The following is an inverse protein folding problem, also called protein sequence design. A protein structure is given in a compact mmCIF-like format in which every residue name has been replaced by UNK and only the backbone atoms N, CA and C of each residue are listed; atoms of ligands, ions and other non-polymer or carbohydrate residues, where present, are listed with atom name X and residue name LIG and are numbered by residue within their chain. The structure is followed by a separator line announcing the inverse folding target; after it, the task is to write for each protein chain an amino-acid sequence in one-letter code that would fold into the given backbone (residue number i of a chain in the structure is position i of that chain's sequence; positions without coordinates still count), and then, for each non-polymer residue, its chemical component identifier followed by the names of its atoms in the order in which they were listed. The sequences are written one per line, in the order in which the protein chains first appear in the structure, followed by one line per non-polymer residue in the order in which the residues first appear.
data_IF_254836740030
#
_entry.id   IF_254836740030
#
_cell.length_a   1.000
_cell.length_b   1.000
_cell.length_c   1.000
_cell.angle_alpha   90.00
_cell.angle_beta   90.00
_cell.angle_gamma   90.00
#
_symmetry.space_group_name_H-M   'P 1'
#
loop_
_entity.id
_entity.type
_entity.pdbx_description
1 polymer ?
#
# COMPACT_ATOMS: atom_id res chain seq x y z
N UNK A 1 31.50 -9.08 4.92
CA UNK A 1 30.14 -9.83 5.11
C UNK A 1 29.91 -9.77 4.14
N UNK A 2 29.31 -10.27 3.07
CA UNK A 2 28.40 -10.25 1.76
C UNK A 2 27.32 -9.49 1.78
N UNK A 3 26.81 -8.64 0.69
CA UNK A 3 25.60 -8.01 0.75
C UNK A 3 25.00 -8.97 0.07
N UNK A 4 23.91 -9.72 0.80
CA UNK A 4 23.20 -10.15 0.37
C UNK A 4 22.06 -9.74 -0.70
N UNK A 5 22.40 -10.90 -1.85
CA UNK A 5 21.60 -10.57 -3.03
C UNK A 5 19.94 -10.30 -2.78
N UNK A 6 19.48 -9.17 -2.73
CA UNK A 6 18.32 -8.17 -2.60
C UNK A 6 17.19 -9.22 -3.57
N UNK A 7 16.53 -10.19 -2.69
CA UNK A 7 15.55 -11.02 -3.41
C UNK A 7 14.63 -10.23 -3.00
N UNK A 8 13.63 -9.94 -3.85
CA UNK A 8 12.67 -9.52 -3.97
C UNK A 8 11.66 -10.40 -4.07
N UNK A 9 10.41 -10.20 -3.60
CA UNK A 9 9.37 -11.54 -3.86
C UNK A 9 8.30 -10.19 -3.85
N UNK A 10 7.57 -10.98 -5.28
CA UNK A 10 6.21 -10.24 -5.65
C UNK A 10 5.20 -11.64 -4.95
N UNK A 11 4.24 -11.24 -4.55
CA UNK A 11 2.76 -11.59 -4.17
C UNK A 11 1.91 -11.19 -5.12
N UNK A 12 1.06 -12.06 -5.46
CA UNK A 12 -0.25 -12.11 -6.66
C UNK A 12 -1.40 -12.51 -6.26
N UNK A 13 -2.22 -11.90 -6.02
CA UNK A 13 -3.56 -11.98 -4.90
C UNK A 13 -4.64 -11.56 -6.29
N UNK A 14 -6.02 -13.23 -6.35
CA UNK A 14 -7.05 -12.44 -6.47
C UNK A 14 -8.20 -13.03 -5.42
N UNK A 15 -9.37 -12.06 -5.62
CA UNK A 15 -10.19 -11.94 -4.55
C UNK A 15 -9.61 -12.61 -2.52
N UNK A 16 -8.59 -11.23 -2.65
CA UNK A 16 -7.75 -11.16 -1.39
C UNK A 16 -6.84 -12.34 -1.26
N UNK A 17 -7.09 -13.24 -1.80
CA UNK A 17 -6.21 -14.85 -1.30
C UNK A 17 -4.80 -14.44 -2.28
N UNK A 18 -3.87 -15.33 -1.78
CA UNK A 18 -2.95 -15.19 -2.81
C UNK A 18 -2.78 -16.13 -3.25
N UNK A 19 -3.11 -16.26 -4.81
CA UNK A 19 -2.26 -16.87 -5.74
C UNK A 19 -1.49 -17.34 -6.06
N UNK A 20 -0.18 -16.40 -5.93
CA UNK A 20 0.88 -16.91 -6.21
C UNK A 20 1.82 -15.80 -5.59
N UNK A 21 2.75 -16.34 -5.17
CA UNK A 21 4.06 -15.98 -4.69
C UNK A 21 5.70 -16.32 -5.88
N UNK A 22 5.91 -15.04 -6.04
CA UNK A 22 7.19 -15.33 -7.31
C UNK A 22 8.91 -14.67 -6.39
N UNK A 23 9.74 -14.87 -6.69
CA UNK A 23 10.81 -14.58 -5.89
C UNK A 23 11.56 -13.77 -7.76
N UNK A 24 11.76 -12.72 -7.64
CA UNK A 24 12.24 -12.00 -8.30
C UNK A 24 13.83 -12.08 -8.35
N UNK A 25 14.13 -12.22 -9.49
CA UNK A 25 15.88 -12.31 -9.43
C UNK A 25 16.18 -11.00 -10.08
N UNK A 26 17.45 -10.86 -9.54
CA UNK A 26 18.02 -9.75 -10.45
C UNK A 26 18.65 -10.19 -11.79
N UNK A 27 17.35 -9.03 -12.86
CA UNK A 27 16.92 -9.30 -13.85
C UNK A 27 17.77 -8.14 -14.58
N UNK A 28 18.84 -8.28 -15.74
CA UNK A 28 19.25 -7.35 -17.11
C UNK A 28 18.42 -5.97 -16.23
N UNK A 29 18.83 -4.67 -16.33
CA UNK A 29 17.87 -3.21 -16.59
C UNK A 29 17.13 -2.94 -17.84
N UNK A 30 17.93 -3.44 -18.69
CA UNK A 30 17.37 -3.05 -20.10
C UNK A 30 16.13 -3.73 -20.33
N UNK A 31 15.82 -4.97 -20.10
CA UNK A 31 15.01 -5.99 -20.30
C UNK A 31 13.80 -5.47 -19.40
N UNK A 32 14.00 -5.01 -18.26
CA UNK A 32 13.29 -4.70 -17.18
C UNK A 32 12.33 -3.55 -17.66
N UNK A 33 13.08 -2.24 -18.21
CA UNK A 33 12.48 -0.98 -18.49
C UNK A 33 12.01 -1.58 -20.03
N UNK A 34 11.97 -2.33 -21.00
CA UNK A 34 11.71 -2.90 -21.97
C UNK A 34 9.93 -3.14 -21.44
N UNK A 35 10.41 -4.05 -20.79
CA UNK A 35 9.07 -4.98 -20.11
C UNK A 35 7.60 -3.99 -19.66
N UNK A 36 8.38 -2.69 -18.91
CA UNK A 36 7.58 -1.81 -17.95
C UNK A 36 7.32 -0.77 -19.60
N UNK A 37 8.09 -0.64 -20.48
CA UNK A 37 7.40 0.54 -21.41
C UNK A 37 6.52 0.03 -22.08
N UNK A 38 5.86 -1.37 -21.79
CA UNK A 38 4.91 -2.28 -22.37
C UNK A 38 3.39 -1.36 -21.63
N UNK A 39 3.81 -0.77 -20.43
CA UNK A 39 2.48 -0.77 -19.99
C UNK A 39 2.30 0.70 -19.46
N UNK A 40 1.51 1.52 -19.29
CA UNK A 40 1.20 2.79 -18.78
C UNK A 40 0.14 2.74 -17.56
N UNK A 41 0.48 3.35 -16.44
CA UNK A 41 -0.17 3.17 -15.15
C UNK A 41 -1.28 4.57 -15.40
N UNK A 42 -2.31 5.02 -15.66
CA UNK A 42 -2.90 5.79 -15.40
C UNK A 42 -3.06 5.91 -13.41
N UNK A 43 -3.09 6.58 -12.58
CA UNK A 43 -3.17 7.23 -11.27
C UNK A 43 -4.13 7.76 -11.32
N UNK A 44 -5.15 7.76 -9.98
CA UNK A 44 -5.78 8.31 -9.39
C UNK A 44 -5.32 8.90 -8.01
N UNK A 45 -5.05 10.01 -7.59
CA UNK A 45 -4.96 11.11 -6.78
C UNK A 45 -5.97 11.20 -5.76
N UNK A 46 -6.10 11.40 -4.81
CA UNK A 46 -7.17 11.86 -3.66
C UNK A 46 -6.36 12.27 -2.21
N UNK A 47 -7.32 13.84 -1.57
CA UNK A 47 -7.18 13.42 -0.55
C UNK A 47 -7.40 12.46 0.54
N UNK A 48 -7.04 12.34 1.37
CA UNK A 48 -7.17 11.50 2.51
C UNK A 48 -8.48 12.08 3.20
N UNK A 49 -9.51 11.29 2.54
CA UNK A 49 -10.97 10.94 2.58
C UNK A 49 -11.71 9.80 2.97
N UNK A 50 -12.18 9.69 3.94
CA UNK A 50 -12.70 7.98 4.43
C UNK A 50 -13.87 7.91 3.38
N UNK A 51 -15.08 8.37 2.83
CA UNK A 51 -15.91 8.40 1.73
C UNK A 51 -15.04 8.05 0.72
N UNK A 52 -13.92 9.07 -0.12
CA UNK A 52 -13.15 8.48 -1.33
C UNK A 52 -12.49 7.05 -1.13
N UNK A 53 -12.17 7.00 -0.23
CA UNK A 53 -11.54 5.27 -0.01
C UNK A 53 -12.79 4.38 -0.06
N UNK A 54 -13.63 4.67 0.61
CA UNK A 54 -14.75 3.81 0.48
C UNK A 54 -15.64 3.51 -1.00
N UNK A 55 -15.46 4.93 -1.47
CA UNK A 55 -15.75 4.68 -2.97
C UNK A 55 -14.82 4.09 -4.00
N UNK A 56 -13.30 4.58 -4.19
CA UNK A 56 -12.86 3.50 -4.40
C UNK A 56 -12.75 2.54 -4.16
N UNK A 57 -12.98 1.49 -2.98
CA UNK A 57 -12.80 0.36 -2.81
C UNK A 57 -14.18 -0.46 -3.33
N UNK A 58 -15.57 0.25 -3.04
CA UNK A 58 -16.18 -0.12 -3.66
C UNK A 58 -16.06 -0.11 -5.51
N UNK A 59 -15.72 0.58 -5.85
CA UNK A 59 -15.28 0.65 -7.32
C UNK A 59 -14.08 -0.82 -7.94
N UNK A 60 -13.67 -1.38 -6.88
CA UNK A 60 -12.80 -2.46 -6.51
C UNK A 60 -11.36 -2.04 -6.98
N UNK A 61 -10.93 -0.74 -6.72
CA UNK A 61 -10.06 0.09 -6.52
C UNK A 61 -9.03 0.26 -5.11
N UNK A 62 -8.30 -0.67 -4.91
CA UNK A 62 -7.23 -1.38 -3.93
C UNK A 62 -6.65 0.79 -3.86
N UNK A 63 -6.40 1.19 -2.46
CA UNK A 63 -5.93 2.22 -2.17
C UNK A 63 -4.33 2.63 -1.42
N UNK A 64 -3.55 2.86 -1.80
CA UNK A 64 -2.17 2.80 -1.14
C UNK A 64 -2.41 4.04 -0.21
N UNK A 65 -1.58 4.48 0.97
CA UNK A 65 -1.41 4.97 1.88
C UNK A 65 -0.24 4.92 2.75
N UNK A 66 0.43 5.90 2.84
CA UNK A 66 1.67 5.73 3.92
C UNK A 66 1.21 6.45 5.36
N UNK A 67 1.51 5.27 6.41
CA UNK A 67 0.94 5.35 8.09
C UNK A 67 2.42 4.94 8.54
N UNK A 68 1.92 5.50 9.79
CA UNK A 68 3.07 5.21 10.79
C UNK A 68 2.63 4.02 11.84
N UNK A 69 3.12 2.71 11.16
CA UNK A 69 2.42 1.62 11.78
C UNK A 69 3.31 1.03 13.04
N UNK A 70 2.24 1.57 13.94
CA UNK A 70 2.74 1.64 15.10
C UNK A 70 1.84 -0.02 15.78
N UNK A 71 3.79 -1.44 15.82
CA UNK A 71 3.49 -2.43 16.31
C UNK A 71 3.38 -2.83 17.44
N UNK A 72 2.61 -2.03 18.34
CA UNK A 72 2.26 -2.80 19.58
C UNK A 72 1.18 -3.84 19.57
N UNK A 73 1.16 -4.28 20.61
CA UNK A 73 0.03 -6.05 20.66
C UNK A 73 -0.85 -6.39 18.99
N UNK A 74 -0.23 -5.80 18.22
CA UNK A 74 -1.73 -5.76 17.16
C UNK A 74 -1.20 -7.71 16.77
N UNK A 75 -0.42 -8.57 16.94
CA UNK A 75 -0.32 -9.54 17.06
C UNK A 75 -0.97 -10.86 18.16
N UNK A 76 -1.66 -9.86 19.03
CA UNK A 76 -2.35 -10.42 20.13
C UNK A 76 -3.95 -9.83 20.11
N UNK A 77 -3.92 -9.31 19.05
CA UNK A 77 -5.53 -9.04 18.91
C UNK A 77 -6.25 -8.87 17.76
N UNK A 78 -5.71 -9.97 17.01
CA UNK A 78 -6.24 -10.54 15.70
C UNK A 78 -5.62 -10.04 14.77
N UNK A 79 -4.67 -9.13 14.83
CA UNK A 79 -4.26 -8.18 13.83
C UNK A 79 -5.17 -7.11 13.65
N UNK A 80 -6.21 -6.52 14.76
CA UNK A 80 -6.58 -5.39 14.57
C UNK A 80 -5.73 -4.08 15.35
N UNK A 81 -5.66 -3.02 14.65
CA UNK A 81 -4.60 -1.78 15.35
C UNK A 81 -5.57 -0.96 15.98
N UNK A 82 -4.81 -0.71 17.38
CA UNK A 82 -5.35 0.64 18.07
C UNK A 82 -4.71 1.88 18.08
N UNK A 83 -5.67 2.70 17.50
CA UNK A 83 -5.28 4.35 17.59
C UNK A 83 -4.56 4.50 19.44
N UNK A 84 -3.17 5.27 19.01
CA UNK A 84 -2.11 5.04 20.02
C UNK A 84 -2.93 6.24 21.29
N UNK A 85 -3.16 6.01 22.55
CA UNK A 85 -3.32 7.15 23.71
C UNK A 85 -3.09 7.72 23.31
N UNK A 86 -1.54 8.41 23.64
CA UNK A 86 -0.96 9.57 23.67
C UNK A 86 -0.77 9.83 22.02
N UNK A 87 -1.15 10.91 21.18
CA UNK A 87 -0.77 11.00 20.14
C UNK A 87 0.34 11.80 19.55
N UNK A 88 1.04 12.63 20.78
CA UNK A 88 2.21 13.06 21.01
C UNK A 88 3.22 12.08 21.35
N UNK A 89 3.15 11.29 21.66
CA UNK A 89 4.54 10.35 22.17
C UNK A 89 5.95 10.20 21.11
N UNK A 90 6.95 10.48 21.69
CA UNK A 90 7.68 10.38 21.11
C UNK A 90 7.98 9.10 20.47
N UNK A 91 7.54 7.98 20.53
CA UNK A 91 7.75 6.97 19.71
C UNK A 91 7.34 6.69 18.42
N UNK A 92 5.73 7.94 18.48
CA UNK A 92 5.38 7.96 17.35
C UNK A 92 6.02 9.09 16.12
N UNK A 93 6.69 9.59 16.53
CA UNK A 93 7.69 10.45 15.81
C UNK A 93 8.75 9.80 15.29
N UNK A 94 9.95 8.90 16.16
CA UNK A 94 10.64 7.65 15.45
C UNK A 94 9.97 7.21 14.72
N UNK A 95 8.71 6.72 14.59
CA UNK A 95 8.45 5.80 14.00
C UNK A 95 8.09 5.80 12.53
N UNK A 96 8.70 5.07 11.87
CA UNK A 96 9.07 4.97 10.59
C UNK A 96 7.75 5.05 9.50
N UNK A 97 7.40 5.30 7.96
CA UNK A 97 6.12 5.33 7.41
C UNK A 97 6.24 4.29 6.49
N UNK A 98 5.41 3.26 6.71
CA UNK A 98 5.10 1.74 5.89
C UNK A 98 4.34 2.56 5.00
N UNK A 99 4.20 2.38 3.63
CA UNK A 99 3.69 1.90 2.51
C UNK A 99 2.39 0.60 2.77
N UNK A 100 0.93 1.14 2.98
CA UNK A 100 0.32 -0.24 2.72
C UNK A 100 -0.60 -0.30 2.06
N UNK A 101 -1.58 -1.05 1.70
CA UNK A 101 -2.60 -0.98 1.18
C UNK A 101 -4.05 -1.54 1.40
N UNK A 102 -5.03 -0.39 1.14
CA UNK A 102 -6.37 -0.70 1.86
C UNK A 102 -7.11 -1.22 0.90
N UNK A 103 -7.37 -2.69 0.89
CA UNK A 103 -8.11 -3.52 0.01
C UNK A 103 -9.59 -3.54 0.45
N UNK A 104 -10.56 -3.51 1.47
CA UNK A 104 -11.68 -3.43 1.88
C UNK A 104 -12.09 -2.67 3.14
N UNK A 105 -13.52 -2.53 3.86
CA UNK A 105 -13.96 -1.87 4.85
C UNK A 105 -14.75 -2.25 5.41
N UNK A 106 -15.57 -1.89 6.72
CA UNK A 106 -16.36 -2.69 7.31
C UNK A 106 -16.91 -1.37 8.10
N UNK A 107 -18.05 -0.73 7.49
CA UNK A 107 -19.15 0.70 8.35
C UNK A 107 -18.90 -0.04 9.70
N UNK A 108 -20.11 -0.87 10.41
CA UNK A 108 -20.30 -1.27 11.28
C UNK A 108 -19.57 -0.96 12.26
N UNK A 109 -18.23 -2.04 11.79
CA UNK A 109 -16.84 -1.80 13.01
C UNK A 109 -15.68 -0.75 12.92
N UNK A 110 -16.29 0.05 11.67
CA UNK A 110 -15.66 1.23 11.37
C UNK A 110 -13.27 1.11 11.52
N UNK A 111 -13.68 -0.14 10.40
CA UNK A 111 -12.17 -0.45 10.11
C UNK A 111 -11.87 -0.89 8.72
N UNK A 112 -11.23 -0.55 8.44
CA UNK A 112 -10.37 -1.02 6.87
C UNK A 112 -9.40 -2.10 7.04
N UNK A 113 -9.62 -3.27 6.28
CA UNK A 113 -8.91 -4.05 5.77
C UNK A 113 -7.87 -4.02 4.90
N UNK A 114 -6.56 -3.65 5.43
CA UNK A 114 -5.10 -3.50 5.16
C UNK A 114 -4.42 -4.37 5.02
N UNK A 115 -3.88 -4.62 3.75
CA UNK A 115 -2.60 -5.96 3.36
C UNK A 115 -1.30 -5.09 3.19
N UNK A 116 -0.24 -6.28 4.03
CA UNK A 116 0.63 -5.89 4.32
C UNK A 116 2.00 -6.36 3.25
N UNK A 117 3.15 -6.28 3.51
CA UNK A 117 4.10 -7.07 2.63
C UNK A 117 5.12 -7.41 2.99
N UNK A 118 4.89 -7.70 4.67
CA UNK A 118 5.62 -8.30 5.18
C UNK A 118 5.57 -10.13 5.23
N UNK A 119 4.56 -10.47 4.28
CA UNK A 119 4.78 -12.02 4.10
C UNK A 119 3.32 -12.65 4.95
N UNK A 120 3.09 -13.61 4.72
CA UNK A 120 1.45 -14.11 5.15
C UNK A 120 1.43 -14.31 6.81
N UNK A 121 3.20 -15.06 7.33
CA UNK A 121 2.78 -14.82 8.48
C UNK A 121 3.23 -13.58 9.65
N UNK A 122 2.83 -12.55 8.91
CA UNK A 122 2.63 -11.44 9.90
C UNK A 122 1.11 -10.72 9.92
N UNK A 123 0.71 -10.59 10.90
CA UNK A 123 -0.50 -10.49 11.55
C UNK A 123 -1.65 -11.34 11.07
N UNK A 124 -3.17 -10.93 10.46
CA UNK A 124 -3.86 -12.00 9.95
C UNK A 124 -3.38 -12.41 8.60
N UNK A 125 -2.97 -13.20 8.37
CA UNK A 125 -2.35 -14.11 6.95
C UNK A 125 -2.13 -12.77 5.78
N UNK A 126 -1.22 -12.12 6.80
CA UNK A 126 -0.43 -11.00 5.66
C UNK A 126 -1.53 -9.57 5.79
N UNK A 127 -2.50 -10.08 6.40
CA UNK A 127 -3.42 -8.44 6.40
C UNK A 127 -3.52 -7.97 7.63
N UNK A 128 -4.08 -6.99 8.69
CA UNK A 128 -4.29 -6.36 9.59
C UNK A 128 -5.58 -5.26 9.24
N UNK A 129 -6.11 -4.85 10.20
CA UNK A 129 -7.50 -3.83 10.47
C UNK A 129 -7.12 -3.10 10.95
N UNK A 130 -7.20 -1.58 10.12
CA UNK A 130 -6.91 -0.23 10.30
C UNK A 130 -8.28 0.37 11.37
N UNK A 131 -8.60 1.16 12.22
CA UNK A 131 -9.11 1.85 12.63
C UNK A 131 -9.52 3.05 11.37
N UNK A 132 -10.66 3.21 11.11
CA UNK A 132 -10.69 4.28 10.28
C UNK A 132 -10.08 5.69 10.68
N UNK A 133 -10.78 6.22 12.41
CA UNK A 133 -10.05 7.40 13.23
C UNK A 133 -8.90 7.31 12.63
N UNK A 134 -7.56 6.20 12.73
CA UNK A 134 -6.51 6.12 12.31
C UNK A 134 -6.05 7.15 11.25
N UNK A 135 -6.49 7.42 10.26
CA UNK A 135 -6.61 8.08 8.79
C UNK A 135 -7.14 9.41 9.43
N UNK A 136 -7.39 9.91 10.22
CA UNK A 136 -8.16 11.41 10.99
C UNK A 136 -6.83 12.40 11.65
N UNK A 137 -5.75 11.52 12.44
CA UNK A 137 -4.91 12.25 12.68
C UNK A 137 -3.45 11.79 11.94
N UNK A 138 -3.43 13.19 11.69
CA UNK A 138 -2.43 14.01 10.77
C UNK A 138 -0.74 13.61 10.97
N UNK A 139 -0.67 13.66 12.56
CA UNK A 139 0.76 12.29 13.21
C UNK A 139 0.77 11.00 12.67
N UNK A 140 -0.08 10.69 12.61
CA UNK A 140 -0.19 8.87 12.44
C UNK A 140 -0.22 8.52 10.58
N UNK A 141 -0.32 9.84 9.64
CA UNK A 141 -0.10 9.03 8.41
C UNK A 141 0.72 10.42 7.81
N UNK A 142 1.14 10.19 6.14
CA UNK A 142 1.97 11.04 5.83
C UNK A 142 1.24 10.92 4.28
N UNK A 143 0.28 12.13 4.57
CA UNK A 143 -0.53 12.67 3.09
C UNK A 143 0.06 13.47 2.50
N UNK A 144 1.00 14.22 2.89
CA UNK A 144 1.84 15.26 2.17
C UNK A 144 1.62 15.22 0.30
N UNK A 145 1.28 13.78 -0.03
CA UNK A 145 1.17 13.57 -1.31
C UNK A 145 0.10 12.79 -1.16
N UNK A 146 -0.73 13.09 -0.91
CA UNK A 146 -2.53 12.33 -0.75
C UNK A 146 -2.62 10.85 -0.64
N UNK A 147 -3.78 10.16 -1.01
CA UNK A 147 -3.57 8.96 -1.79
C UNK A 147 -3.66 8.75 -2.62
N UNK A 148 -3.31 7.28 -2.96
CA UNK A 148 -3.38 7.11 -4.05
C UNK A 148 -3.96 5.25 -4.72
N UNK A 149 -4.50 5.23 -6.12
CA UNK A 149 -5.25 3.84 -6.54
C UNK A 149 -4.29 3.85 -8.22
N UNK A 150 -4.47 2.69 -8.38
CA UNK A 150 -4.10 2.32 -9.91
C UNK A 150 -5.83 2.60 -10.72
N UNK A 151 -5.69 3.50 -11.27
CA UNK A 151 -7.59 3.32 -11.90
C UNK A 151 -7.24 2.46 -13.10
N UNK A 152 -5.78 2.89 -14.17
CA UNK A 152 -6.06 1.87 -15.25
C UNK A 152 -5.00 1.46 -15.40
N UNK A 153 -4.81 0.25 -15.93
CA UNK A 153 -3.06 0.03 -16.30
C UNK A 153 -3.44 -0.35 -17.94
N UNK A 154 -3.04 0.20 -19.25
CA UNK A 154 -3.14 0.57 -20.51
C UNK A 154 -1.74 -0.48 -21.39
N UNK A 155 -1.76 -1.68 -21.45
CA UNK A 155 -0.92 -1.94 -22.87
C UNK A 155 -0.96 -0.94 -23.97
N UNK A 156 0.89 -1.10 -24.10
CA UNK A 156 0.72 -0.43 -25.61
C UNK A 156 1.56 -0.97 -26.22
N UNK A 157 0.64 -1.32 -27.78
CA UNK A 157 1.43 -2.32 -29.04
C UNK A 157 2.23 -1.87 -29.61
N UNK A 158 2.60 -0.12 -29.41
CA UNK A 158 4.04 0.08 -30.10
C UNK A 158 4.90 0.71 -29.51
N UNK A 159 5.68 0.66 -28.83
CA UNK A 159 7.03 1.12 -28.03
C UNK A 159 7.42 2.29 -28.59
N UNK A 160 6.88 3.16 -28.66
CA UNK A 160 7.46 4.82 -28.93
C UNK A 160 7.21 5.03 -27.49
N UNK A 161 8.63 5.43 -26.98
CA UNK A 161 8.81 5.55 -25.34
C UNK A 161 8.18 7.48 -25.23
N UNK A 162 7.27 7.66 -24.59
CA UNK A 162 6.76 8.99 -24.14
C UNK A 162 6.75 9.17 -22.71
N UNK A 163 8.20 9.41 -22.64
CA UNK A 163 8.49 10.21 -21.39
C UNK A 163 7.34 11.32 -21.02
N UNK A 164 6.71 11.19 -20.26
CA UNK A 164 5.38 12.06 -19.98
C UNK A 164 6.43 13.20 -18.61
N UNK A 165 7.48 14.01 -18.79
CA UNK A 165 7.00 14.70 -17.60
C UNK A 165 6.51 15.08 -17.24
N UNK A 166 5.63 14.41 -16.11
CA UNK A 166 4.33 15.07 -15.44
C UNK A 166 5.05 16.29 -14.78
N UNK A 167 4.95 17.76 -15.39
CA UNK A 167 5.37 18.58 -14.57
C UNK A 167 3.96 18.87 -13.59
N UNK A 168 4.25 18.70 -12.77
CA UNK A 168 3.34 19.08 -11.67
C UNK A 168 3.68 21.06 -12.06
N UNK A 169 2.91 21.74 -12.24
CA UNK A 169 3.11 23.35 -11.82
C UNK A 169 2.67 23.44 -10.59
#
# INVERSE_FOLDING_TARGET
MGRQSSVSRLFIYYNGQMIQQRTLEAEDRTSVYERASRYTVIPLHMICDINAIEICLYSQLPVLVGIRLIKQNFQRNGGYLQVPADLNDPLIKKTGIDGIMIVGYNKKTQYFTCRNSYGENWGYHGYFYLPYEYLTHPCLIDDIDGLWSILKIIPRTNALPTVRRLVLS
#
